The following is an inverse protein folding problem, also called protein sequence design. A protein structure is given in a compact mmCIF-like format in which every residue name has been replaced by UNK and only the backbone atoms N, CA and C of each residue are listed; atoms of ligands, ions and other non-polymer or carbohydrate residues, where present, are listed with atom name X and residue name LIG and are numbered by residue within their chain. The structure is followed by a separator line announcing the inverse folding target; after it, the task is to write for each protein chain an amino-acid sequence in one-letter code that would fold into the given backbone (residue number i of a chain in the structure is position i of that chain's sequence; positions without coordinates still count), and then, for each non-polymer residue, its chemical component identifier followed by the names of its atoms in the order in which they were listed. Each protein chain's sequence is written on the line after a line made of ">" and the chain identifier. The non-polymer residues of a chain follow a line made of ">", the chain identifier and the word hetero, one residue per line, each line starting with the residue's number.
data_IF_247269549527
#
_entry.id   IF_247269549527
#
_cell.length_a   1.000
_cell.length_b   1.000
_cell.length_c   1.000
_cell.angle_alpha   90.00
_cell.angle_beta   90.00
_cell.angle_gamma   90.00
#
_symmetry.space_group_name_H-M   'P 1'
#
loop_
_entity.id
_entity.type
_entity.pdbx_description
1 polymer ?
#
# COMPACT_ATOMS: atom_id res chain seq x y z
N UNK A 1 -19.56 -0.44 -14.95
CA UNK A 1 -18.65 -0.72 -15.82
C UNK A 1 -18.80 -1.43 -17.14
N UNK A 2 -19.38 -2.37 -17.42
CA UNK A 2 -20.19 -2.86 -18.61
C UNK A 2 -21.95 -2.99 -18.14
N UNK A 3 -22.51 -3.84 -19.33
CA UNK A 3 -23.80 -3.71 -19.72
C UNK A 3 -24.03 -5.16 -18.80
N UNK A 4 -22.50 -6.07 -18.78
CA UNK A 4 -22.23 -7.86 -18.23
C UNK A 4 -21.90 -7.36 -16.66
N UNK A 5 -22.02 -6.38 -16.05
CA UNK A 5 -21.59 -5.83 -14.62
C UNK A 5 -22.60 -4.74 -14.35
N UNK A 6 -24.03 -5.15 -14.16
CA UNK A 6 -24.86 -4.10 -13.91
C UNK A 6 -24.72 -3.39 -12.14
N UNK A 7 -24.47 -2.17 -12.16
CA UNK A 7 -24.59 -1.75 -11.09
C UNK A 7 -25.71 -1.48 -10.06
N UNK A 8 -25.53 -1.89 -8.66
CA UNK A 8 -26.96 -2.21 -7.77
C UNK A 8 -27.71 -0.49 -8.14
N UNK A 9 -28.73 -0.19 -7.89
CA UNK A 9 -29.66 0.82 -7.75
C UNK A 9 -29.90 1.39 -6.12
N UNK A 10 -29.07 1.88 -5.47
CA UNK A 10 -28.28 2.37 -3.79
C UNK A 10 -29.80 3.17 -3.64
N UNK A 11 -30.34 4.19 -4.30
CA UNK A 11 -31.27 4.92 -4.29
C UNK A 11 -32.87 3.83 -3.69
N UNK A 12 -32.88 2.65 -4.36
CA UNK A 12 -33.92 1.71 -3.91
C UNK A 12 -33.80 1.42 -2.65
N UNK A 13 -34.54 1.46 -1.53
CA UNK A 13 -34.61 0.84 -0.18
C UNK A 13 -34.70 -0.28 -0.11
N UNK A 14 -35.20 -0.92 -0.87
CA UNK A 14 -35.44 -2.82 -0.84
C UNK A 14 -33.98 -2.89 -1.28
N UNK A 15 -32.82 -2.21 -2.34
CA UNK A 15 -31.60 -3.26 -2.78
C UNK A 15 -30.61 -3.05 -1.38
N UNK A 16 -30.47 -1.96 -0.65
CA UNK A 16 -30.37 -1.86 0.46
C UNK A 16 -30.32 -2.96 1.36
N UNK A 17 -32.10 -3.02 1.67
CA UNK A 17 -32.23 -3.91 2.77
C UNK A 17 -31.73 -5.72 2.19
N UNK A 18 -32.01 -5.42 1.13
CA UNK A 18 -31.34 -7.21 0.66
C UNK A 18 -29.59 -7.23 0.84
N UNK A 19 -29.17 -6.37 0.60
CA UNK A 19 -27.34 -6.17 0.69
C UNK A 19 -27.27 -6.36 2.04
N UNK A 20 -28.26 -5.86 3.20
CA UNK A 20 -27.55 -5.40 4.45
C UNK A 20 -28.19 -6.99 5.18
N UNK A 21 -29.25 -7.94 4.72
CA UNK A 21 -29.06 -9.37 5.17
C UNK A 21 -28.09 -10.03 4.71
N UNK A 22 -27.63 -10.07 2.90
CA UNK A 22 -26.86 -10.90 2.40
C UNK A 22 -25.37 -10.43 3.60
N UNK A 23 -25.17 -9.19 4.02
CA UNK A 23 -24.06 -9.03 5.15
C UNK A 23 -24.38 -9.73 6.53
N UNK A 24 -25.36 -9.43 7.11
CA UNK A 24 -25.53 -10.36 8.44
C UNK A 24 -25.66 -11.97 7.67
N UNK A 25 -26.09 -12.48 7.16
CA UNK A 25 -25.44 -13.82 6.50
C UNK A 25 -24.36 -14.25 6.78
N UNK A 26 -23.45 -13.21 6.49
CA UNK A 26 -22.21 -13.44 6.67
C UNK A 26 -21.53 -13.53 7.79
N UNK A 27 -22.22 -12.82 8.72
CA UNK A 27 -21.66 -11.86 9.75
C UNK A 27 -21.95 -13.51 10.66
N UNK A 28 -23.34 -13.80 10.68
CA UNK A 28 -24.27 -14.88 11.29
C UNK A 28 -23.22 -16.04 11.24
N UNK A 29 -22.45 -16.04 10.41
CA UNK A 29 -21.55 -17.77 9.89
C UNK A 29 -20.27 -17.26 10.75
N UNK A 30 -19.85 -16.01 11.30
CA UNK A 30 -18.45 -15.88 12.00
C UNK A 30 -17.57 -15.13 11.32
N UNK A 31 -17.51 -14.69 10.17
CA UNK A 31 -16.60 -13.92 9.79
C UNK A 31 -16.60 -12.41 10.45
N UNK A 32 -15.24 -12.30 10.69
CA UNK A 32 -15.03 -10.73 11.43
C UNK A 32 -14.97 -9.11 10.49
N UNK A 33 -15.65 -9.48 9.53
CA UNK A 33 -15.78 -8.24 9.23
C UNK A 33 -15.59 -8.54 7.39
N UNK A 34 -15.80 -6.80 7.15
CA UNK A 34 -15.64 -7.21 5.51
C UNK A 34 -14.74 -6.20 4.73
N UNK A 35 -13.96 -6.18 3.75
CA UNK A 35 -13.82 -4.88 3.24
C UNK A 35 -14.26 -5.06 1.47
N UNK A 36 -14.93 -3.98 1.33
CA UNK A 36 -15.65 -3.74 0.53
C UNK A 36 -14.83 -2.39 -0.43
N UNK A 37 -15.50 -3.30 -2.10
CA UNK A 37 -14.97 -3.29 -3.09
C UNK A 37 -15.68 -1.73 -3.44
N UNK A 38 -14.59 -0.75 -3.97
CA UNK A 38 -15.01 0.46 -4.81
C UNK A 38 -16.21 1.06 -4.15
N UNK A 39 -15.82 1.30 -2.35
CA UNK A 39 -17.18 1.64 -1.68
C UNK A 39 -17.51 3.13 -1.80
N UNK A 40 -17.18 3.81 -2.36
CA UNK A 40 -17.60 5.63 -2.46
C UNK A 40 -18.41 5.17 -3.68
N UNK A 41 -18.74 4.10 -4.92
CA UNK A 41 -19.46 4.67 -6.21
C UNK A 41 -21.09 4.16 -5.78
N UNK A 42 -21.12 3.72 -4.73
CA UNK A 42 -22.70 3.05 -4.53
C UNK A 42 -23.61 4.48 -4.35
N UNK A 43 -23.31 5.39 -4.40
CA UNK A 43 -23.71 6.92 -4.62
C UNK A 43 -23.66 7.57 -5.84
N UNK A 44 -24.49 7.66 -6.56
CA UNK A 44 -24.44 8.62 -7.67
C UNK A 44 -25.17 9.74 -8.28
N UNK A 45 -24.55 10.67 -9.01
CA UNK A 45 -25.81 11.99 -9.34
C UNK A 45 -27.04 11.76 -9.94
N UNK A 46 -28.01 11.46 -9.66
CA UNK A 46 -28.88 10.85 -10.55
C UNK A 46 -29.96 11.65 -11.45
N UNK A 47 -29.20 12.90 -12.16
CA UNK A 47 -29.10 13.17 -13.62
C UNK A 47 -28.64 12.28 -14.33
N UNK A 48 -27.58 11.85 -14.26
CA UNK A 48 -26.64 10.93 -15.03
C UNK A 48 -26.13 11.37 -16.31
N UNK A 49 -25.78 12.68 -16.13
CA UNK A 49 -25.11 13.66 -17.02
C UNK A 49 -24.08 13.25 -17.98
N UNK A 50 -24.15 13.26 -19.00
CA UNK A 50 -22.82 13.02 -19.86
C UNK A 50 -21.60 13.67 -19.31
N UNK A 51 -20.39 12.65 -19.13
CA UNK A 51 -18.80 13.45 -18.76
C UNK A 51 -18.71 14.18 -19.72
N UNK A 52 -18.33 15.69 -19.64
CA UNK A 52 -17.00 16.39 -20.42
C UNK A 52 -15.83 15.52 -20.68
N UNK A 53 -15.03 16.23 -21.75
CA UNK A 53 -13.89 15.47 -22.26
C UNK A 53 -12.87 15.39 -21.36
N UNK A 54 -12.56 16.42 -20.48
CA UNK A 54 -12.00 16.91 -19.00
C UNK A 54 -12.34 15.54 -18.21
N UNK A 55 -13.35 15.61 -17.56
CA UNK A 55 -13.88 14.16 -16.71
C UNK A 55 -14.25 12.66 -17.05
N UNK A 56 -14.08 12.07 -19.02
CA UNK A 56 -13.49 11.31 -19.04
C UNK A 56 -12.04 10.92 -18.93
N UNK A 57 -11.07 12.23 -18.53
CA UNK A 57 -9.61 11.41 -18.37
C UNK A 57 -10.15 10.97 -17.00
N UNK A 58 -10.76 11.26 -15.90
CA UNK A 58 -10.74 10.83 -14.46
C UNK A 58 -12.25 10.78 -14.33
N UNK A 59 -12.40 9.27 -14.30
CA UNK A 59 -14.48 9.52 -14.45
C UNK A 59 -14.58 8.83 -13.25
N UNK A 60 -13.66 8.44 -12.33
CA UNK A 60 -13.73 8.18 -11.12
C UNK A 60 -14.12 9.11 -10.31
N UNK A 61 -13.26 10.07 -10.37
CA UNK A 61 -13.77 11.90 -9.34
C UNK A 61 -14.67 12.02 -9.59
N UNK A 62 -16.00 11.60 -10.58
CA UNK A 62 -17.27 12.06 -10.74
C UNK A 62 -18.05 10.85 -10.36
N UNK A 63 -18.02 9.51 -10.38
CA UNK A 63 -18.88 8.63 -9.78
C UNK A 63 -18.52 8.15 -8.56
N UNK A 64 -17.25 8.66 -7.69
CA UNK A 64 -16.46 8.25 -6.26
C UNK A 64 -17.31 9.29 -5.14
N UNK A 65 -18.38 11.04 -5.74
CA UNK A 65 -18.99 11.24 -4.87
C UNK A 65 -19.97 11.92 -4.72
N UNK A 66 -21.13 10.29 -4.80
CA UNK A 66 -22.40 10.63 -4.63
C UNK A 66 -22.96 11.72 -3.84
N UNK A 67 -23.97 12.39 -4.15
CA UNK A 67 -24.67 13.41 -2.84
C UNK A 67 -25.35 12.23 -1.35
N UNK A 68 -25.74 10.92 -1.82
CA UNK A 68 -26.14 10.20 -0.86
C UNK A 68 -24.97 8.98 -0.23
N UNK A 69 -23.60 9.22 -0.44
CA UNK A 69 -22.89 8.26 -0.08
C UNK A 69 -22.98 7.88 1.68
N UNK A 70 -22.49 9.36 2.37
CA UNK A 70 -22.15 9.70 3.85
C UNK A 70 -23.78 8.51 4.53
N UNK A 71 -24.72 8.97 3.83
CA UNK A 71 -25.99 8.56 4.44
C UNK A 71 -25.87 7.22 4.45
N UNK A 72 -25.75 6.66 2.92
CA UNK A 72 -25.80 5.12 2.89
C UNK A 72 -24.89 4.05 3.83
N UNK A 73 -23.67 5.16 4.02
CA UNK A 73 -22.61 4.35 5.28
C UNK A 73 -23.27 4.39 6.00
N UNK A 74 -23.71 5.19 6.64
CA UNK A 74 -24.28 5.66 8.14
C UNK A 74 -25.74 4.30 8.20
N UNK A 75 -26.18 4.54 7.29
CA UNK A 75 -27.37 3.71 7.47
C UNK A 75 -26.62 2.31 7.31
N UNK A 76 -26.04 1.84 6.92
CA UNK A 76 -25.18 0.24 7.01
C UNK A 76 -25.05 0.29 8.24
N UNK A 77 -24.23 1.24 8.85
CA UNK A 77 -23.24 1.18 10.21
C UNK A 77 -24.34 0.76 11.26
N UNK A 78 -25.37 1.84 11.04
CA UNK A 78 -26.48 1.59 11.91
C UNK A 78 -27.62 0.07 12.06
N UNK A 79 -27.51 -0.01 10.57
CA UNK A 79 -28.22 -1.68 10.81
C UNK A 79 -27.29 -2.33 10.84
N UNK A 80 -26.00 -2.97 10.00
CA UNK A 80 -25.35 -3.98 10.32
C UNK A 80 -23.84 -3.48 11.00
N UNK A 81 -22.83 -2.62 10.86
CA UNK A 81 -21.79 -2.67 10.95
C UNK A 81 -21.67 -2.73 12.64
N UNK A 82 -22.36 -1.97 12.73
CA UNK A 82 -21.99 -1.78 15.09
C UNK A 82 -23.38 -2.62 15.67
N UNK A 83 -23.76 -3.65 15.21
CA UNK A 83 -24.14 -4.80 15.80
C UNK A 83 -23.46 -5.96 16.07
N UNK A 84 -22.31 -5.91 15.08
CA UNK A 84 -21.40 -6.98 15.37
C UNK A 84 -20.27 -6.69 15.69
N UNK A 85 -19.20 -7.67 16.44
CA UNK A 85 -17.78 -6.87 16.88
C UNK A 85 -17.01 -7.56 15.26
N UNK A 86 -16.79 -6.40 14.64
CA UNK A 86 -16.00 -6.38 13.27
C UNK A 86 -15.35 -5.31 12.92
N UNK A 87 -14.75 -5.49 11.91
CA UNK A 87 -13.82 -4.84 11.09
C UNK A 87 -14.13 -4.35 9.27
N UNK A 88 -15.00 -3.08 9.69
CA UNK A 88 -14.72 -2.75 7.94
C UNK A 88 -13.91 -1.96 7.36
N UNK A 89 -13.58 -2.10 6.35
CA UNK A 89 -12.11 -1.60 5.42
C UNK A 89 -12.98 -1.03 4.18
N UNK A 90 -13.20 0.56 3.66
CA UNK A 90 -13.66 0.52 2.65
C UNK A 90 -12.26 0.62 1.49
N UNK A 91 -12.82 0.22 0.76
CA UNK A 91 -11.66 1.05 -0.47
C UNK A 91 -12.26 2.11 -1.32
N UNK A 92 -10.96 2.96 -0.98
CA UNK A 92 -11.98 4.53 -1.72
C UNK A 92 -10.88 4.92 -2.40
N UNK A 93 -11.31 4.30 -3.56
CA UNK A 93 -10.80 5.39 -5.03
C UNK A 93 -11.64 6.44 -5.51
N UNK A 94 -10.77 7.23 -5.89
CA UNK A 94 -11.52 8.56 -6.52
C UNK A 94 -12.25 9.45 -5.65
N UNK A 95 -11.77 9.05 -4.39
CA UNK A 95 -12.19 9.94 -3.52
C UNK A 95 -11.06 10.97 -2.91
N UNK A 96 -10.57 12.21 -2.63
CA UNK A 96 -9.94 13.71 -1.81
C UNK A 96 -9.54 13.26 -0.37
N UNK A 97 -8.89 13.30 0.22
CA UNK A 97 -8.02 13.45 1.52
C UNK A 97 -9.71 13.73 2.37
N UNK A 98 -9.83 14.85 2.35
CA UNK A 98 -11.42 15.50 3.31
C UNK A 98 -12.37 14.45 3.40
N UNK A 99 -12.63 13.98 1.91
CA UNK A 99 -13.84 12.45 1.92
C UNK A 99 -13.27 11.29 2.72
N UNK A 100 -12.29 11.04 2.40
CA UNK A 100 -10.97 9.47 3.29
C UNK A 100 -11.08 10.45 4.75
N UNK A 101 -11.04 10.53 5.15
CA UNK A 101 -10.84 11.31 6.79
C UNK A 101 -12.27 11.04 6.88
N UNK A 102 -13.18 11.73 6.18
CA UNK A 102 -14.87 11.69 6.93
C UNK A 102 -15.42 10.08 6.71
N UNK A 103 -15.01 9.26 5.92
CA UNK A 103 -15.30 8.20 5.84
C UNK A 103 -14.92 7.28 6.80
N UNK A 104 -13.63 7.58 7.64
CA UNK A 104 -12.86 6.50 8.51
C UNK A 104 -13.26 7.40 9.74
N UNK A 105 -13.43 8.23 10.15
CA UNK A 105 -14.04 9.34 11.48
C UNK A 105 -14.61 8.35 12.40
N UNK A 106 -14.36 8.28 13.29
CA UNK A 106 -15.26 7.02 14.46
C UNK A 106 -16.47 7.80 14.71
N UNK A 107 -16.23 9.14 14.91
CA UNK A 107 -17.52 10.19 15.46
C UNK A 107 -18.48 10.21 14.09
N UNK A 108 -18.40 9.71 13.01
CA UNK A 108 -19.24 9.97 11.77
C UNK A 108 -20.27 8.55 11.62
N UNK A 109 -19.20 7.53 12.34
CA UNK A 109 -20.02 6.16 12.26
C UNK A 109 -20.38 5.74 10.98
N UNK A 110 -19.03 5.58 9.89
CA UNK A 110 -19.50 5.18 8.36
C UNK A 110 -18.38 3.59 8.62
N UNK A 111 -16.66 3.72 8.68
CA UNK A 111 -16.04 2.83 8.28
C UNK A 111 -15.21 2.75 9.60
N UNK A 112 -14.83 1.54 9.72
CA UNK A 112 -13.39 1.97 10.84
C UNK A 112 -12.29 2.43 10.41
N UNK A 113 -12.53 1.83 8.97
CA UNK A 113 -10.77 1.83 7.93
C UNK A 113 -11.17 2.13 6.63
N UNK A 114 -10.31 3.00 5.84
CA UNK A 114 -10.03 2.97 4.22
C UNK A 114 -8.59 2.73 4.10
N UNK A 115 -8.54 2.38 2.42
CA UNK A 115 -7.42 2.02 1.79
C UNK A 115 -7.83 3.74 0.85
N UNK A 116 -6.13 4.01 1.07
CA UNK A 116 -5.71 5.19 0.11
C UNK A 116 -5.12 5.28 -0.96
N UNK A 117 -5.09 5.33 -1.90
CA UNK A 117 -4.37 4.97 -3.08
C UNK A 117 -2.99 5.96 -3.22
N UNK A 118 -3.40 6.94 -2.75
CA UNK A 118 -2.53 8.08 -3.08
C UNK A 118 -0.88 7.80 -3.26
N UNK A 119 -0.18 7.27 -1.80
CA UNK A 119 0.85 6.59 -2.21
C UNK A 119 1.36 5.48 -2.83
N UNK A 120 0.21 4.83 -2.78
CA UNK A 120 1.02 3.52 -4.14
C UNK A 120 0.30 4.46 -5.72
N UNK A 121 -0.65 5.04 -5.92
CA UNK A 121 -0.27 5.85 -7.35
C UNK A 121 0.74 6.51 -7.35
N UNK A 122 1.78 7.30 -6.59
CA UNK A 122 2.32 8.19 -6.97
C UNK A 122 3.37 8.08 -7.86
N UNK A 123 3.29 9.01 -8.77
CA UNK A 123 3.70 9.20 -10.31
C UNK A 123 3.20 8.56 -10.97
N UNK A 124 2.05 7.48 -10.73
CA UNK A 124 0.87 6.61 -12.04
C UNK A 124 0.08 7.99 -12.71
N UNK A 125 -0.09 8.11 -14.13
CA UNK A 125 -1.14 8.80 -14.61
C UNK A 125 -1.66 7.84 -15.68
N UNK A 126 -2.74 6.98 -15.56
CA UNK A 126 -3.39 5.70 -16.19
C UNK A 126 -2.39 4.85 -15.85
N UNK A 127 -2.20 4.50 -17.41
CA UNK A 127 -0.92 3.57 -17.67
C UNK A 127 0.51 3.84 -17.89
N UNK A 128 1.09 5.04 -17.53
CA UNK A 128 1.91 5.46 -17.73
C UNK A 128 2.29 5.49 -16.01
N UNK A 129 3.55 5.34 -15.84
CA UNK A 129 4.34 5.37 -14.28
C UNK A 129 5.42 6.44 -15.15
N UNK A 130 5.43 7.40 -14.15
CA UNK A 130 6.39 8.74 -14.06
C UNK A 130 7.13 8.44 -12.95
N UNK A 131 8.36 8.97 -13.06
CA UNK A 131 8.98 8.96 -11.91
C UNK A 131 8.42 9.95 -11.30
N UNK A 132 8.62 9.11 -9.97
CA UNK A 132 8.18 9.68 -8.46
C UNK A 132 9.40 9.99 -7.57
N UNK A 133 9.08 10.97 -6.44
CA UNK A 133 10.27 11.73 -6.02
C UNK A 133 9.88 11.95 -4.35
N UNK A 134 10.50 11.71 -3.46
CA UNK A 134 10.84 11.34 -2.12
C UNK A 134 10.00 12.46 -1.36
N UNK A 135 10.17 13.69 -2.20
CA UNK A 135 9.69 14.26 -1.31
C UNK A 135 7.83 14.22 -1.06
N UNK A 136 7.33 14.60 -2.44
CA UNK A 136 6.30 14.22 -2.41
C UNK A 136 5.32 12.51 -1.37
N UNK A 137 6.21 11.77 -1.56
CA UNK A 137 5.83 10.28 -0.77
C UNK A 137 5.91 10.63 0.65
N UNK A 138 6.90 11.20 0.96
CA UNK A 138 6.67 12.10 3.00
C UNK A 138 5.45 12.56 2.85
N UNK A 139 4.94 14.01 2.00
CA UNK A 139 4.28 14.66 2.06
C UNK A 139 2.92 14.22 2.35
N UNK A 140 2.47 12.35 1.46
CA UNK A 140 1.52 11.91 1.54
C UNK A 140 1.29 10.77 2.88
N UNK A 141 2.45 10.75 3.65
CA UNK A 141 2.62 10.08 4.45
C UNK A 141 2.26 11.01 5.77
N UNK A 142 3.15 12.37 5.72
CA UNK A 142 2.79 13.06 6.87
C UNK A 142 1.35 13.58 6.64
N UNK A 143 0.41 13.56 5.69
CA UNK A 143 -0.96 14.00 5.61
C UNK A 143 -1.65 12.99 6.41
N UNK A 144 -1.65 11.75 5.59
CA UNK A 144 -2.07 10.51 6.35
C UNK A 144 -1.90 10.47 8.52
N UNK A 145 -0.89 10.69 8.44
CA UNK A 145 -0.62 10.35 9.91
C UNK A 145 -0.80 11.10 11.18
N UNK A 146 -0.91 12.54 10.45
CA UNK A 146 -1.31 14.17 11.28
C UNK A 146 -2.61 14.38 10.99
N UNK A 147 -3.67 13.65 10.98
CA UNK A 147 -5.18 13.61 11.27
C UNK A 147 -5.12 13.46 12.81
N UNK A 148 -6.25 13.99 13.19
CA UNK A 148 -6.77 13.66 14.92
C UNK A 148 -7.04 12.26 15.26
N UNK A 149 -7.04 12.32 16.34
CA UNK A 149 -7.34 10.84 16.98
C UNK A 149 -8.34 9.74 16.50
N UNK A 150 -9.15 10.42 16.33
CA UNK A 150 -10.49 10.08 15.49
C UNK A 150 -10.17 9.12 14.11
N UNK A 151 -9.30 9.19 13.57
CA UNK A 151 -8.86 8.93 12.06
C UNK A 151 -7.40 8.06 12.49
N UNK A 152 -8.07 6.45 12.25
CA UNK A 152 -6.79 5.71 12.13
C UNK A 152 -6.72 5.11 10.65
N UNK A 153 -5.42 5.67 10.26
CA UNK A 153 -4.82 5.19 8.31
C UNK A 153 -4.49 3.71 8.46
N UNK A 154 -5.02 3.08 7.36
CA UNK A 154 -4.11 2.18 6.98
C UNK A 154 -2.88 2.30 6.29
N UNK A 155 -1.77 1.27 5.79
CA UNK A 155 -0.56 1.35 5.73
C UNK A 155 -0.39 0.81 4.74
N UNK A 156 -0.06 0.97 3.34
CA UNK A 156 0.63 -0.26 2.65
C UNK A 156 1.68 0.21 1.21
N UNK A 157 1.92 0.10 0.71
CA UNK A 157 2.97 0.05 -0.17
C UNK A 157 2.43 -0.52 -1.74
N UNK A 158 1.78 -2.03 -1.57
CA UNK A 158 1.12 -2.60 -2.91
C UNK A 158 -0.12 -3.37 -2.16
N UNK A 159 -0.44 -4.11 -3.55
CA UNK A 159 -1.98 -4.13 -3.52
C UNK A 159 -2.15 -4.84 -5.06
N UNK A 160 -3.42 -6.46 -4.82
CA UNK A 160 -3.16 -7.04 -6.13
C UNK A 160 -3.64 -5.86 -7.25
N UNK A 161 -3.76 -4.52 -7.65
CA UNK A 161 -4.21 -3.57 -8.45
C UNK A 161 -2.85 -3.02 -8.63
N UNK A 162 -1.66 -3.36 -8.31
CA UNK A 162 -0.27 -2.05 -8.18
C UNK A 162 0.52 -2.82 -8.46
N UNK A 163 1.67 -2.49 -9.12
CA UNK A 163 3.03 -3.40 -9.15
C UNK A 163 3.55 -3.62 -8.08
N UNK A 164 4.54 -4.29 -7.83
CA UNK A 164 5.20 -4.79 -6.60
C UNK A 164 6.19 -3.98 -5.68
N UNK A 165 5.94 -3.28 -4.45
CA UNK A 165 6.83 -2.37 -3.76
C UNK A 165 8.16 -2.55 -4.11
N UNK A 166 9.00 -2.99 -3.86
CA UNK A 166 10.18 -3.15 -4.20
C UNK A 166 10.64 -2.85 -5.71
N UNK A 167 9.98 -2.93 -6.65
CA UNK A 167 10.07 -2.78 -8.20
C UNK A 167 9.88 -1.38 -8.30
N UNK A 168 8.92 -0.71 -7.16
CA UNK A 168 8.39 0.60 -7.62
C UNK A 168 9.39 1.99 -7.07
N UNK A 169 8.97 1.29 -4.99
CA UNK A 169 9.70 2.23 -4.58
C UNK A 169 11.22 1.68 -3.76
N UNK A 170 11.81 0.90 -3.98
CA UNK A 170 12.83 0.14 -4.30
C UNK A 170 14.08 -0.39 -5.13
N UNK A 171 15.15 -0.97 -4.82
CA UNK A 171 15.42 -1.44 -5.79
C UNK A 171 15.36 -2.95 -6.17
N UNK A 172 15.18 -3.35 -7.30
CA UNK A 172 15.04 -4.83 -7.66
C UNK A 172 15.76 -5.52 -7.67
N UNK A 173 17.23 -4.81 -8.01
CA UNK A 173 18.37 -5.59 -8.63
C UNK A 173 19.37 -5.56 -7.40
N UNK A 174 20.68 -4.80 -7.42
CA UNK A 174 21.64 -4.94 -7.11
C UNK A 174 21.28 -4.84 -5.20
N UNK A 175 20.39 -4.45 -4.77
CA UNK A 175 19.72 -3.92 -3.47
C UNK A 175 18.56 -4.02 -3.07
N UNK A 176 17.86 -5.02 -3.99
CA UNK A 176 16.60 -6.03 -3.86
C UNK A 176 16.45 -5.95 -1.90
N UNK A 177 17.41 -7.21 -1.50
CA UNK A 177 17.21 -7.08 -0.40
C UNK A 177 17.04 -6.07 0.56
N UNK A 178 18.22 -5.27 0.36
CA UNK A 178 18.08 -4.04 1.50
C UNK A 178 16.93 -2.74 1.73
N UNK A 179 16.39 -2.88 -0.20
CA UNK A 179 15.67 -1.85 -0.37
C UNK A 179 13.95 -2.76 0.63
N UNK A 180 13.95 -3.81 -0.39
CA UNK A 180 12.75 -4.61 0.48
C UNK A 180 12.52 -4.37 2.25
N UNK A 181 13.87 -4.77 2.90
CA UNK A 181 13.75 -4.73 4.59
C UNK A 181 13.61 -3.28 4.65
N UNK A 182 14.09 -2.02 3.85
CA UNK A 182 13.52 -0.50 3.80
C UNK A 182 12.11 -0.75 4.27
N UNK A 183 11.45 -1.09 3.29
CA UNK A 183 10.10 -0.83 2.74
C UNK A 183 9.44 -1.62 4.04
N UNK A 184 9.79 -2.55 4.08
CA UNK A 184 8.81 -3.33 5.71
C UNK A 184 9.33 -1.94 6.51
N UNK A 185 10.56 -1.49 7.14
CA UNK A 185 10.56 -0.71 8.01
C UNK A 185 9.59 0.49 8.05
N UNK A 186 9.77 1.00 6.60
CA UNK A 186 8.70 2.43 6.38
C UNK A 186 7.58 1.68 6.73
N UNK A 187 6.70 0.37 6.05
CA UNK A 187 5.43 0.11 6.56
C UNK A 187 5.26 -0.17 7.87
N UNK A 188 6.33 -0.66 8.56
CA UNK A 188 5.65 -1.14 10.22
C UNK A 188 5.89 -0.18 10.95
N UNK A 189 6.59 0.83 10.86
CA UNK A 189 6.58 1.88 11.78
C UNK A 189 6.11 3.22 11.29
N UNK A 190 5.23 3.51 10.73
CA UNK A 190 4.32 4.60 10.47
C UNK A 190 2.85 4.13 11.62
N UNK A 191 2.36 5.16 11.77
CA UNK A 191 0.83 5.86 12.27
C UNK A 191 0.37 5.24 11.36
N UNK A 192 -0.48 4.17 11.95
CA UNK A 192 -2.15 3.50 11.30
C UNK A 192 -1.64 2.01 11.28
N UNK A 193 -2.72 1.09 10.45
CA UNK A 193 -2.85 -0.63 10.37
C UNK A 193 -1.69 -1.30 9.29
N UNK A 194 -1.04 -1.42 9.33
CA UNK A 194 -0.01 -1.58 8.39
C UNK A 194 -0.47 -3.18 7.98
N UNK A 195 -0.99 -3.35 6.42
CA UNK A 195 -1.57 -4.34 5.64
C UNK A 195 -0.54 -4.72 4.49
N UNK A 196 -0.06 -5.84 4.52
CA UNK A 196 0.67 -6.78 3.65
C UNK A 196 0.61 -7.31 2.87
N UNK A 197 0.94 -7.25 1.71
CA UNK A 197 0.64 -7.88 0.42
C UNK A 197 1.14 -9.43 0.30
N UNK A 198 0.73 -10.50 0.12
CA UNK A 198 1.56 -11.51 0.03
C UNK A 198 3.08 -11.24 -1.08
N UNK A 199 3.72 -11.85 -0.76
CA UNK A 199 5.31 -11.32 -1.53
C UNK A 199 5.88 -10.27 -1.60
N UNK A 200 5.56 -9.40 -0.30
CA UNK A 200 6.21 -8.48 -0.02
C UNK A 200 7.52 -8.94 1.33
N UNK A 201 6.91 -9.98 2.24
CA UNK A 201 7.58 -10.70 2.68
C UNK A 201 9.08 -11.56 2.57
N UNK A 202 9.07 -11.68 1.20
CA UNK A 202 10.06 -12.19 0.66
C UNK A 202 10.56 -11.34 -0.88
N UNK A 203 10.08 -10.03 -1.02
CA UNK A 203 10.68 -8.75 -1.42
C UNK A 203 10.57 -9.78 -3.36
N UNK A 204 8.92 -10.22 -3.49
CA UNK A 204 9.00 -10.17 -4.72
C UNK A 204 9.06 -9.02 -5.66
N UNK A 205 9.32 -9.46 -6.88
CA UNK A 205 9.78 -8.25 -8.11
C UNK A 205 8.62 -8.09 -9.27
N UNK A 206 8.96 -7.14 -9.70
CA UNK A 206 7.73 -7.03 -10.84
C UNK A 206 8.36 -8.54 -12.32
N UNK A 207 7.27 -9.06 -12.90
CA UNK A 207 7.46 -9.61 -14.01
C UNK A 207 8.23 -8.95 -15.25
N UNK A 208 8.95 -9.53 -15.83
CA UNK A 208 9.74 -8.91 -17.26
C UNK A 208 9.14 -9.69 -18.37
N UNK A 209 7.72 -8.55 -18.83
CA UNK A 209 7.19 -9.18 -19.61
C UNK A 209 7.89 -8.35 -20.99
N UNK A 210 7.94 -9.41 -22.13
CA UNK A 210 8.62 -9.25 -23.22
C UNK A 210 7.60 -8.89 -24.43
N UNK A 211 6.04 -9.03 -24.30
CA UNK A 211 5.06 -9.09 -25.26
C UNK A 211 3.98 -8.81 -24.39
N UNK A 212 2.89 -7.68 -25.69
CA UNK A 212 1.59 -7.58 -24.75
C UNK A 212 0.81 -8.45 -24.80
N UNK A 213 0.95 -10.19 -25.10
CA UNK A 213 -0.02 -11.21 -25.75
C UNK A 213 0.16 -11.87 -24.07
N UNK A 214 1.35 -11.31 -23.24
CA UNK A 214 1.38 -11.87 -21.96
C UNK A 214 0.48 -11.59 -20.67
N UNK A 215 0.22 -10.13 -20.94
CA UNK A 215 -1.09 -9.77 -20.34
C UNK A 215 -2.01 -10.33 -20.20
N UNK A 216 -3.05 -10.49 -19.18
CA UNK A 216 -3.86 -10.88 -18.76
C UNK A 216 -5.38 -9.47 -18.20
N UNK A 217 -4.68 -9.04 -17.85
CA UNK A 217 -4.91 -7.19 -17.97
C UNK A 217 -6.31 -6.51 -18.81
N UNK A 218 -7.50 -6.73 -19.04
CA UNK A 218 -8.13 -6.11 -19.79
C UNK A 218 -7.84 -4.47 -20.13
N UNK A 219 -7.42 -3.82 -18.49
CA UNK A 219 -6.99 -2.42 -18.88
C UNK A 219 -5.78 -1.97 -19.58
N UNK A 220 -4.58 -2.94 -19.82
CA UNK A 220 -3.73 -3.62 -20.87
C UNK A 220 -4.66 -3.42 -22.48
N UNK A 221 -5.47 -4.04 -22.17
CA UNK A 221 -6.05 -4.46 -23.81
C UNK A 221 -6.84 -3.00 -24.17
N UNK A 222 -7.68 -2.71 -23.50
CA UNK A 222 -8.82 -1.68 -23.57
C UNK A 222 -7.52 -0.47 -23.71
N UNK A 223 -6.51 -0.07 -23.56
CA UNK A 223 -6.14 1.16 -23.33
C UNK A 223 -4.64 1.15 -24.70
N UNK A 224 -4.43 -0.06 -25.34
CA UNK A 224 -3.71 0.30 -26.51
C UNK A 224 -3.98 1.14 -27.58
N UNK A 225 -5.22 0.88 -27.92
CA UNK A 225 -5.43 1.68 -29.28
C UNK A 225 -5.44 3.42 -28.64
N UNK A 226 -5.56 3.68 -27.75
CA UNK A 226 -5.66 4.87 -27.01
C UNK A 226 -4.36 5.59 -27.25
N UNK A 227 -3.23 4.12 -26.71
CA UNK A 227 -1.72 4.69 -26.56
C UNK A 227 -1.71 4.94 -28.09
N UNK A 228 -1.45 4.08 -29.38
CA UNK A 228 -0.88 4.26 -30.25
C UNK A 228 -2.30 4.92 -30.88
N UNK A 229 -3.14 6.12 -30.81
CA UNK A 229 -3.66 7.17 -31.03
C UNK A 229 -3.28 8.31 -30.83
N UNK A 230 -2.76 7.86 -29.58
CA UNK A 230 -1.56 9.20 -29.01
C UNK A 230 -0.35 9.37 -29.33
N UNK A 231 0.40 8.27 -30.52
CA UNK A 231 1.69 8.32 -31.15
C UNK A 231 2.66 7.05 -30.20
N UNK A 232 2.11 6.92 -28.86
CA UNK A 232 3.02 6.09 -28.47
C UNK A 232 3.19 4.59 -29.21
N UNK A 233 4.51 4.09 -29.41
CA UNK A 233 4.93 2.73 -29.82
C UNK A 233 4.29 1.98 -28.83
N UNK A 234 4.12 0.49 -29.54
CA UNK A 234 3.81 -0.51 -28.86
C UNK A 234 5.29 -0.69 -27.75
N UNK A 235 6.40 -0.78 -28.31
CA UNK A 235 7.33 -0.85 -27.67
C UNK A 235 7.34 -0.10 -26.28
N UNK A 236 7.27 1.14 -26.41
CA UNK A 236 6.94 2.09 -25.14
C UNK A 236 6.07 1.94 -24.44
N UNK A 237 4.75 1.51 -24.65
CA UNK A 237 3.49 1.00 -24.82
C UNK A 237 4.12 -0.15 -23.17
N UNK A 238 4.76 -0.65 -23.95
CA UNK A 238 4.47 -2.01 -22.63
C UNK A 238 6.16 -1.69 -22.54
N UNK A 239 6.85 -0.65 -22.42
CA UNK A 239 7.96 -0.24 -21.25
C UNK A 239 7.42 0.42 -20.00
N UNK A 240 6.42 0.84 -20.11
CA UNK A 240 5.17 1.50 -19.45
C UNK A 240 4.78 0.18 -18.79
N UNK A 241 4.10 -0.45 -18.98
CA UNK A 241 3.31 -1.76 -18.36
C UNK A 241 4.27 -2.68 -17.65
N UNK A 242 5.38 -2.58 -18.01
CA UNK A 242 6.15 -3.27 -17.34
C UNK A 242 6.60 -2.50 -16.03
N UNK A 243 6.41 -0.86 -15.75
CA UNK A 243 6.08 -0.50 -14.44
C UNK A 243 4.89 -0.63 -13.80
N UNK A 244 3.84 -0.13 -14.55
CA UNK A 244 2.97 0.12 -14.28
C UNK A 244 1.33 -1.42 -13.91
N UNK A 245 1.43 -2.30 -14.48
CA UNK A 245 0.28 -3.61 -14.34
C UNK A 245 0.38 -3.73 -13.08
N UNK A 246 -0.86 -4.10 -13.48
CA UNK A 246 -1.39 -5.05 -12.36
C UNK A 246 -1.01 -6.63 -12.40
N UNK A 247 -0.67 -7.02 -13.38
CA UNK A 247 -0.67 -8.29 -13.84
C UNK A 247 1.01 -8.59 -12.89
N UNK A 248 1.61 -7.86 -12.83
CA UNK A 248 2.80 -8.06 -11.86
C UNK A 248 2.54 -8.20 -10.66
N UNK A 249 1.45 -7.94 -10.10
CA UNK A 249 1.22 -8.24 -8.43
C UNK A 249 0.46 -9.93 -8.09
N UNK A 250 0.09 -10.30 -9.56
CA UNK A 250 -1.06 -11.32 -9.92
C UNK A 250 -0.17 -12.52 -10.60
N UNK A 251 0.57 -12.29 -10.84
CA UNK A 251 1.94 -13.29 -10.72
C UNK A 251 1.67 -14.96 -9.65
N UNK A 252 2.04 -15.53 -9.91
CA UNK A 252 1.57 -16.89 -8.84
C UNK A 252 2.96 -16.84 -7.87
N UNK A 253 2.37 -16.88 -6.66
CA UNK A 253 3.19 -16.91 -5.65
C UNK A 253 4.60 -18.01 -5.91
N UNK A 254 5.68 -16.90 -5.27
CA UNK A 254 6.71 -17.78 -5.12
C UNK A 254 7.50 -18.95 -3.59
N UNK A 255 6.42 -20.05 -3.73
CA UNK A 255 6.79 -20.85 -2.56
C UNK A 255 7.95 -21.73 -2.61
N UNK A 256 8.63 -22.08 -3.55
CA UNK A 256 9.73 -22.63 -3.59
C UNK A 256 10.40 -22.96 -5.36
N UNK A 257 11.34 -23.27 -5.32
CA UNK A 257 12.09 -23.51 -6.41
C UNK A 257 11.63 -24.96 -7.38
N UNK A 258 10.36 -25.48 -6.98
CA UNK A 258 10.27 -26.40 -7.42
C UNK A 258 8.72 -26.02 -8.72
N UNK A 259 8.67 -27.15 -10.06
CA UNK A 259 7.95 -26.59 -10.88
C UNK A 259 6.65 -25.48 -10.63
N UNK A 260 6.48 -24.75 -11.83
CA UNK A 260 5.45 -23.32 -11.36
C UNK A 260 5.94 -22.93 -9.91
N UNK A 261 7.12 -22.43 -9.79
CA UNK A 261 7.05 -22.08 -8.46
C UNK A 261 6.83 -22.63 -6.55
N UNK A 262 6.48 -23.81 -6.97
CA UNK A 262 5.76 -24.72 -6.30
C UNK A 262 4.39 -24.43 -5.88
N UNK A 263 3.74 -23.58 -6.73
CA UNK A 263 2.29 -22.87 -6.66
C UNK A 263 1.37 -24.34 -6.72
N UNK A 264 1.58 -24.65 -8.09
CA UNK A 264 0.65 -25.75 -8.48
C UNK A 264 1.36 -26.82 -8.88
N UNK A 265 1.13 -28.57 -8.88
CA UNK A 265 1.34 -29.52 -9.23
C UNK A 265 0.97 -29.98 -10.51
N UNK A 266 0.24 -29.13 -11.23
CA UNK A 266 -0.44 -29.04 -13.00
C UNK A 266 0.77 -28.98 -13.89
N UNK A 267 0.58 -28.60 -14.73
CA UNK A 267 1.28 -28.89 -15.78
C UNK A 267 1.42 -27.09 -16.44
N UNK A 268 0.69 -26.26 -16.31
CA UNK A 268 0.18 -25.05 -16.26
C UNK A 268 -0.55 -24.21 -15.00
N UNK A 269 0.10 -23.19 -15.00
CA UNK A 269 -0.55 -22.15 -14.23
C UNK A 269 -1.54 -21.23 -14.66
N UNK A 270 -2.41 -20.76 -14.27
CA UNK A 270 -3.20 -20.06 -15.46
C UNK A 270 -2.62 -18.21 -15.15
N UNK A 271 -1.90 -18.16 -14.53
CA UNK A 271 -1.04 -17.15 -14.92
C UNK A 271 0.45 -17.60 -14.44
N UNK A 272 1.56 -16.81 -15.18
CA UNK A 272 3.06 -16.74 -15.00
C UNK A 272 3.35 -16.53 -13.81
N UNK A 273 4.67 -17.66 -13.64
CA UNK A 273 5.32 -18.12 -12.40
C UNK A 273 6.92 -17.01 -12.82
N UNK A 274 7.13 -15.80 -12.22
CA UNK A 274 8.24 -15.24 -12.32
C UNK A 274 9.57 -16.09 -12.18
N UNK A 275 10.57 -16.42 -13.52
CA UNK A 275 11.55 -17.13 -13.40
C UNK A 275 12.81 -17.07 -12.68
N UNK A 276 12.54 -15.81 -11.62
CA UNK A 276 13.67 -15.09 -10.07
C UNK A 276 13.03 -16.68 -9.48
N UNK A 277 11.87 -16.94 -9.13
CA UNK A 277 11.48 -18.02 -8.67
C UNK A 277 12.64 -18.83 -7.92
N UNK A 278 13.46 -19.40 -8.69
CA UNK A 278 14.75 -19.86 -8.28
C UNK A 278 16.07 -19.42 -7.42
N UNK A 279 15.69 -18.27 -7.16
CA UNK A 279 16.13 -17.19 -5.84
C UNK A 279 15.18 -16.58 -5.09
N UNK A 280 13.90 -16.26 -5.19
CA UNK A 280 13.21 -16.01 -4.51
C UNK A 280 12.36 -16.11 -4.28
N UNK A 281 11.91 -17.19 -3.06
CA UNK A 281 11.03 -17.89 -2.83
C UNK A 281 10.69 -17.88 -1.53
N UNK A 282 9.73 -18.67 -0.83
CA UNK A 282 9.60 -18.40 0.82
C UNK A 282 10.54 -19.52 1.21
N UNK A 283 10.32 -20.62 0.55
CA UNK A 283 11.11 -22.24 1.58
C UNK A 283 12.64 -21.61 1.53
N UNK A 284 13.29 -20.56 0.84
CA UNK A 284 14.63 -20.22 1.06
C UNK A 284 14.88 -18.99 1.90
N UNK A 285 13.25 -18.40 1.66
CA UNK A 285 13.87 -17.05 2.85
C UNK A 285 13.44 -17.59 4.18
N UNK A 286 12.53 -18.49 4.09
CA UNK A 286 12.74 -18.88 5.35
C UNK A 286 14.00 -19.72 6.45
N UNK A 287 14.28 -20.44 5.45
CA UNK A 287 15.62 -20.76 5.76
C UNK A 287 17.33 -19.97 6.09
N UNK A 288 16.81 -18.89 5.69
CA UNK A 288 17.88 -17.57 5.74
C UNK A 288 17.34 -17.12 7.22
N UNK A 289 18.14 -17.07 8.16
CA UNK A 289 17.91 -15.73 9.45
C UNK A 289 18.18 -14.46 9.12
N UNK A 290 18.82 -14.40 8.14
CA UNK A 290 19.05 -12.71 7.70
C UNK A 290 18.04 -12.66 6.23
N UNK A 291 17.20 -13.59 5.79
CA UNK A 291 16.03 -12.90 5.48
C UNK A 291 15.26 -11.69 5.00
N UNK A 292 14.64 -11.34 4.37
CA UNK A 292 13.72 -10.44 4.34
C UNK A 292 12.39 -10.67 5.21
N UNK A 293 12.00 -12.41 5.07
CA UNK A 293 10.75 -12.88 5.90
C UNK A 293 11.31 -12.59 7.13
N UNK A 294 12.39 -12.94 7.66
CA UNK A 294 12.27 -12.71 9.03
C UNK A 294 12.93 -11.70 9.32
N UNK A 295 13.82 -10.64 8.73
CA UNK A 295 13.18 -9.61 8.97
C UNK A 295 11.71 -8.63 9.32
N UNK A 296 10.49 -9.14 8.56
CA UNK A 296 9.43 -8.59 8.98
C UNK A 296 8.95 -9.64 9.89
N UNK A 297 9.38 -10.65 9.88
CA UNK A 297 8.52 -11.21 11.21
C UNK A 297 9.37 -10.42 12.71
N UNK A 298 10.50 -10.12 12.85
CA UNK A 298 11.56 -9.34 13.65
C UNK A 298 10.73 -8.40 14.16
N UNK A 299 10.39 -6.97 13.10
CA UNK A 299 9.46 -5.75 13.31
C UNK A 299 8.61 -6.05 13.63
N UNK A 300 7.36 -7.07 13.12
CA UNK A 300 5.71 -7.30 13.29
C UNK A 300 5.86 -7.76 14.97
N UNK A 301 7.08 -8.33 15.42
CA UNK A 301 7.42 -8.25 16.70
C UNK A 301 7.44 -7.09 17.53
N UNK A 302 8.45 -6.67 17.37
CA UNK A 302 8.96 -5.13 18.24
C UNK A 302 7.75 -4.02 17.82
N UNK A 303 7.01 -4.08 16.58
CA UNK A 303 5.76 -2.99 16.98
C UNK A 303 4.65 -3.80 18.04
N UNK A 304 4.19 -5.24 17.69
CA UNK A 304 3.08 -6.06 18.46
C UNK A 304 3.39 -5.47 20.16
N UNK A 305 4.90 -5.17 20.70
CA UNK A 305 5.46 -5.41 21.89
C UNK A 305 5.24 -3.83 22.17
N UNK A 306 5.58 -2.72 21.21
CA UNK A 306 5.36 -1.40 21.41
C UNK A 306 4.36 -0.24 21.26
N UNK A 307 3.16 0.04 22.42
CA UNK A 307 2.36 1.00 21.90
C UNK A 307 2.72 2.26 21.44
N UNK A 308 3.98 2.56 21.61
CA UNK A 308 4.13 4.03 21.19
C UNK A 308 4.48 4.03 19.86
N UNK A 309 5.12 2.85 19.77
CA UNK A 309 5.61 3.02 18.26
C UNK A 309 4.16 2.46 17.07
N UNK A 310 2.90 2.13 18.24
CA UNK A 310 2.11 2.08 17.26
C UNK A 310 1.17 3.07 17.50
N UNK A 311 0.81 3.72 18.53
CA UNK A 311 -0.12 4.99 18.80
C UNK A 311 0.95 6.75 18.61
N UNK A 312 1.94 6.45 18.84
CA UNK A 312 2.98 7.54 19.33
C UNK A 312 2.32 8.46 18.16
N UNK A 313 2.91 9.81 18.43
CA UNK A 313 3.01 10.59 17.48
C UNK A 313 4.05 10.86 16.35
N UNK A 314 3.53 11.04 14.55
CA UNK A 314 4.14 11.60 13.63
C UNK A 314 4.97 12.17 13.71
N UNK A 315 6.25 12.72 13.24
CA UNK A 315 6.98 14.18 13.24
C UNK A 315 7.73 13.64 12.11
N UNK A 316 7.41 14.16 11.16
CA UNK A 316 8.67 13.93 9.88
C UNK A 316 9.50 15.34 10.08
N UNK A 317 10.77 14.67 10.45
CA UNK A 317 11.95 15.51 10.72
C UNK A 317 12.64 16.46 9.49
N UNK A 318 12.60 15.46 8.64
CA UNK A 318 13.48 17.06 7.35
C UNK A 318 12.51 16.21 5.87
N UNK A 319 11.51 16.94 5.40
CA UNK A 319 10.23 16.81 5.19
C UNK A 319 10.81 17.44 3.59
N UNK A 320 11.64 17.87 3.39
CA UNK A 320 12.37 18.45 1.92
C UNK A 320 13.63 17.32 1.24
N UNK A 321 13.91 16.51 2.61
CA UNK A 321 15.58 15.51 1.58
C UNK A 321 15.01 14.85 1.00
N UNK A 322 16.12 14.75 -0.41
CA UNK A 322 15.61 14.02 -1.71
C UNK A 322 15.71 13.00 -1.62
N UNK A 323 16.68 12.13 -0.80
CA UNK A 323 16.84 10.76 -0.49
C UNK A 323 16.77 10.12 1.06
N UNK A 324 16.47 11.36 2.19
CA UNK A 324 16.64 10.42 3.33
C UNK A 324 15.34 10.69 3.85
N UNK A 325 14.73 9.61 4.58
CA UNK A 325 13.42 9.55 5.06
C UNK A 325 13.51 9.54 6.84
N UNK A 326 13.61 10.60 7.40
CA UNK A 326 13.95 10.92 8.73
C UNK A 326 12.43 11.06 9.64
N UNK A 327 11.94 10.71 10.50
CA UNK A 327 10.84 10.48 11.10
C UNK A 327 10.78 9.95 12.83
N UNK A 328 10.12 10.70 13.48
CA UNK A 328 9.81 10.12 14.75
C UNK A 328 8.08 9.71 15.36
N UNK A 329 8.52 8.83 16.08
CA UNK A 329 7.12 8.04 16.72
C UNK A 329 7.66 8.89 18.50
N UNK A 330 6.71 9.63 18.19
CA UNK A 330 6.88 10.13 19.42
C UNK A 330 5.40 9.63 20.59
N UNK A 331 5.95 8.90 21.18
CA UNK A 331 5.47 8.31 22.51
C UNK A 331 5.41 8.70 24.11
N UNK A 332 4.63 7.97 25.28
CA UNK A 332 4.42 8.52 26.41
C UNK A 332 5.76 7.83 27.31
N UNK A 333 6.41 6.76 26.87
CA UNK A 333 7.37 5.92 27.36
C UNK A 333 9.02 5.87 26.59
N UNK A 334 8.69 5.99 25.40
CA UNK A 334 9.94 6.03 23.95
C UNK A 334 9.48 6.82 23.17
N UNK A 335 10.67 7.58 22.26
CA UNK A 335 10.59 8.24 21.06
C UNK A 335 11.13 7.28 20.05
N UNK A 336 10.65 6.14 18.95
CA UNK A 336 11.53 5.95 18.34
C UNK A 336 11.71 6.95 16.80
N UNK A 337 12.87 6.88 16.69
CA UNK A 337 13.65 7.90 15.43
C UNK A 337 14.23 6.72 14.18
N UNK A 338 13.24 7.18 13.45
CA UNK A 338 13.27 6.02 12.00
C UNK A 338 14.06 6.83 10.95
N UNK A 339 15.47 6.07 10.68
CA UNK A 339 16.00 7.11 9.55
C UNK A 339 16.05 6.31 8.55
N UNK A 340 15.95 6.12 6.95
CA UNK A 340 15.57 5.54 5.96
C UNK A 340 16.73 6.10 5.37
N UNK A 341 17.82 5.49 4.18
CA UNK A 341 18.13 6.43 2.81
C UNK A 341 17.74 5.42 1.90
N UNK A 342 16.99 6.51 0.87
CA UNK A 342 15.77 5.87 0.26
C UNK A 342 16.80 6.12 -1.43
N UNK A 343 17.70 5.93 -1.40
CA UNK A 343 18.89 6.08 -2.34
C UNK A 343 19.98 5.27 -2.76
N UNK A 344 20.84 5.25 -3.73
CA UNK A 344 21.69 3.88 -4.36
C UNK A 344 23.39 4.47 -3.52
N UNK A 345 23.25 5.69 -2.56
CA UNK A 345 24.50 6.36 -2.62
C UNK A 345 24.22 6.47 -0.87
N UNK A 346 25.54 6.23 -0.07
CA UNK A 346 25.88 6.57 1.10
C UNK A 346 25.61 8.19 1.42
N UNK A 347 25.30 8.82 2.52
CA UNK A 347 25.28 9.98 3.05
C UNK A 347 25.76 9.69 4.24
N UNK A 348 26.09 10.91 4.64
CA UNK A 348 26.68 11.24 6.35
C UNK A 348 25.41 12.15 6.55
N UNK A 349 24.49 11.89 7.68
CA UNK A 349 23.43 12.68 8.38
C UNK A 349 23.52 13.23 9.33
N UNK A 350 23.08 14.51 9.86
CA UNK A 350 23.70 15.06 10.40
C UNK A 350 21.87 15.40 11.44
N UNK A 351 22.38 14.74 12.73
CA UNK A 351 21.19 14.81 13.59
C UNK A 351 21.39 15.32 15.21
N UNK A 352 20.82 16.06 15.91
CA UNK A 352 21.71 16.57 17.11
C UNK A 352 21.29 15.65 18.56
N UNK A 353 21.93 15.29 19.34
CA UNK A 353 21.83 14.44 20.18
C UNK A 353 21.61 13.21 20.01
N UNK A 354 22.22 12.68 18.68
CA UNK A 354 22.24 11.21 18.37
C UNK A 354 22.42 10.07 19.30
N UNK A 355 23.40 10.50 19.94
CA UNK A 355 24.26 9.56 21.00
C UNK A 355 23.11 9.57 22.55
N UNK A 356 22.09 10.25 22.41
CA UNK A 356 20.87 9.72 23.61
C UNK A 356 20.04 8.78 22.83
N UNK A 357 20.09 8.28 22.15
CA UNK A 357 19.17 7.14 21.03
C UNK A 357 20.10 5.58 21.14
N UNK A 358 19.42 4.91 21.39
CA UNK A 358 19.72 3.11 21.37
C UNK A 358 19.11 2.71 19.85
N UNK A 359 19.88 1.84 18.88
CA UNK A 359 20.23 1.33 18.00
C UNK A 359 19.14 -0.15 18.48
N UNK A 360 17.68 0.15 18.20
CA UNK A 360 16.82 -0.98 18.42
C UNK A 360 16.43 -2.28 17.33
N UNK A 361 17.33 -1.69 15.60
CA UNK A 361 16.61 -2.38 14.59
C UNK A 361 17.43 -1.84 13.59
N UNK A 362 18.01 -3.08 12.67
CA UNK A 362 18.47 -2.29 11.46
C UNK A 362 18.48 -3.54 10.15
N UNK A 363 18.43 -3.04 8.85
CA UNK A 363 18.77 -4.01 8.36
C UNK A 363 20.06 -4.06 7.69
N UNK A 364 21.13 -3.33 8.29
CA UNK A 364 22.67 -3.46 8.69
C UNK A 364 23.16 -4.94 8.97
N UNK A 365 24.40 -5.42 8.42
CA UNK A 365 24.88 -6.49 9.39
C UNK A 365 25.27 -6.19 10.24
N UNK A 366 26.58 -5.12 9.94
CA UNK A 366 27.08 -4.46 10.97
C UNK A 366 26.64 -3.43 12.22
N UNK A 367 27.06 -3.16 12.92
CA UNK A 367 26.42 -1.82 13.60
C UNK A 367 26.69 -0.51 12.73
N UNK A 368 26.00 0.50 12.65
CA UNK A 368 26.29 1.50 12.50
C UNK A 368 27.18 2.42 13.27
N UNK A 369 28.38 3.47 12.56
CA UNK A 369 29.18 4.62 12.92
C UNK A 369 28.16 5.37 13.40
N UNK A 370 27.69 5.78 15.06
CA UNK A 370 27.30 6.85 15.69
C UNK A 370 27.90 7.51 16.26
N UNK A 371 28.45 9.30 15.61
CA UNK A 371 28.87 9.77 16.34
C UNK A 371 28.01 10.88 17.05
N UNK A 372 28.49 11.99 18.22
CA UNK A 372 27.58 13.18 18.50
C UNK A 372 26.46 13.14 17.75
N UNK A 373 26.97 13.77 16.89
CA UNK A 373 25.75 14.83 15.70
C UNK A 373 25.53 13.75 14.19
N UNK A 374 26.43 12.80 14.27
CA UNK A 374 26.74 12.11 12.93
C UNK A 374 25.98 10.85 12.41
N UNK A 375 25.34 10.80 11.45
CA UNK A 375 25.54 8.99 11.56
C UNK A 375 25.63 8.50 9.87
N UNK A 376 26.58 7.85 9.44
CA UNK A 376 27.18 7.25 8.32
C UNK A 376 25.58 6.23 8.30
N UNK A 377 25.29 6.09 6.64
CA UNK A 377 24.01 5.58 6.04
C UNK A 377 24.47 4.93 5.31
N UNK A 378 24.94 3.86 4.54
CA UNK A 378 24.57 3.40 3.20
C UNK A 378 23.72 3.05 2.52
N UNK A 379 24.01 2.56 1.31
CA UNK A 379 22.69 2.66 0.39
C UNK A 379 21.52 1.40 0.97
N UNK A 380 20.23 2.14 0.85
CA UNK A 380 18.96 1.08 1.47
C UNK A 380 19.30 0.91 2.69
N UNK A 381 20.25 1.84 3.27
CA UNK A 381 19.93 1.94 4.92
C UNK A 381 18.59 2.02 5.24
N UNK A 382 18.02 1.28 6.28
CA UNK A 382 17.06 1.34 7.71
C UNK A 382 17.95 1.23 9.01
N UNK A 383 17.54 2.19 9.89
CA UNK A 383 17.58 2.00 11.45
C UNK A 383 16.39 2.58 12.01
N UNK A 384 16.00 2.10 12.96
CA UNK A 384 15.41 2.56 13.98
C UNK A 384 15.87 2.23 15.43
N UNK A 385 16.08 3.69 16.14
CA UNK A 385 16.70 3.81 17.18
C UNK A 385 15.41 4.11 18.37
N UNK A 386 16.10 4.56 19.58
CA UNK A 386 14.92 4.58 21.06
C UNK A 386 15.56 5.48 21.57
N UNK A 387 14.81 6.39 22.35
CA UNK A 387 14.60 6.82 23.38
C UNK A 387 14.16 6.76 24.32
N UNK A 388 14.26 6.37 25.38
CA UNK A 388 13.31 6.61 26.91
C UNK A 388 13.02 7.44 27.86
N UNK A 389 12.06 7.89 27.48
CA UNK A 389 11.75 9.05 28.75
C UNK A 389 11.52 8.69 30.21
N UNK A 390 12.63 8.92 30.85
CA UNK A 390 12.93 8.94 32.30
C UNK A 390 12.13 10.04 33.05
#
# INVERSE_FOLDING_TARGET
>A
FSKKQPDLNWENNKVREEVYEVMKFWLDKGIDGFRMDVIPFISKDQNFNNLSKKELLNPEKVYALGPRLHEFLKEMNSKVLSRYDIVSIGEAFGINEQTMIKLSDQREKELDLVFLFDVIRIGRENWIQNKWNLVELKKLFTVQSNVDEFHWPTVFLNNHDNPRSVSKFGNDKDYRIKSAKLLAMLTLTQRGTPVLYQGEEIGMTNYDFSELSQFDDLEVLGNLSKAISSGISKKEYLNHLNKSSRDHSRTTMQWSVSPQAGFSNGNNNWFLSNPNSASINVKSDMNNDNSIFHFYRKLIRIRKQSKDLIYGDYVDLDPNHPNIFIYQRVGNKMTYLIILNMSNSPFTYNFNNLTEYILEFSNRKDEPEISCNNIELLAWDALMLSLIHI
#
